data_IF_562552177573
#
_entry.id   IF_562552177573
#
_cell.length_a   1.000
_cell.length_b   1.000
_cell.length_c   1.000
_cell.angle_alpha   90.00
_cell.angle_beta   90.00
_cell.angle_gamma   90.00
#
_symmetry.space_group_name_H-M   'P 1'
#
loop_
_entity.id
_entity.type
_entity.pdbx_description
1 polymer ?
#
# COMPACT_ATOMS: atom_id res chain seq x y z
N UNK A 1 -19.77 2.96 -15.89
CA UNK A 1 -20.34 1.78 -14.81
C UNK A 1 -19.25 2.00 -13.50
N UNK A 2 -19.16 1.90 -12.11
CA UNK A 2 -18.62 1.97 -11.41
C UNK A 2 -19.01 1.12 -10.41
N UNK A 3 -18.37 -0.55 -10.27
CA UNK A 3 -18.94 -1.15 -9.65
C UNK A 3 -18.98 -0.52 -8.29
N UNK A 4 -20.29 -0.29 -7.32
CA UNK A 4 -20.18 -0.19 -6.12
C UNK A 4 -19.55 -0.69 -5.28
N UNK A 5 -19.79 -3.02 -5.78
CA UNK A 5 -19.09 -3.45 -4.89
C UNK A 5 -17.73 -3.77 -4.67
N UNK A 6 -17.05 -2.99 -5.23
CA UNK A 6 -15.49 -2.94 -5.08
C UNK A 6 -15.44 -2.06 -4.40
N UNK A 7 -16.54 -1.06 -3.72
CA UNK A 7 -16.04 0.28 -2.54
C UNK A 7 -16.15 0.03 -1.69
N UNK A 8 -16.48 -0.97 -1.18
CA UNK A 8 -17.18 -1.38 0.24
C UNK A 8 -15.76 -1.21 0.99
N UNK A 9 -16.04 -0.79 1.95
CA UNK A 9 -14.64 -0.96 2.33
C UNK A 9 -13.31 0.16 2.68
N UNK A 10 -13.86 0.80 1.25
CA UNK A 10 -12.69 1.66 0.47
C UNK A 10 -12.73 3.76 1.47
N UNK A 11 -12.15 3.49 2.43
CA UNK A 11 -11.84 4.96 3.27
C UNK A 11 -11.09 5.79 2.46
N UNK A 12 -11.92 6.98 2.07
CA UNK A 12 -11.20 7.83 1.73
C UNK A 12 -10.64 9.43 2.59
N UNK A 13 -9.79 9.90 1.79
CA UNK A 13 -9.16 11.46 3.03
C UNK A 13 -8.65 11.87 1.77
N UNK A 14 -8.84 13.23 2.32
CA UNK A 14 -8.21 14.30 1.91
C UNK A 14 -7.26 15.23 2.42
N UNK A 15 -6.66 16.19 2.57
CA UNK A 15 -5.82 17.05 3.10
C UNK A 15 -6.52 18.05 1.81
N UNK A 16 -6.97 19.29 2.76
CA UNK A 16 -7.41 20.81 2.44
C UNK A 16 -6.69 21.46 2.79
N UNK A 17 -6.50 22.41 1.72
CA UNK A 17 -5.85 23.94 2.13
C UNK A 17 -7.50 25.19 2.11
N UNK A 18 -7.72 25.51 3.91
CA UNK A 18 -9.14 26.40 2.77
C UNK A 18 -10.24 25.77 1.93
N UNK A 19 -10.01 26.32 0.97
CA UNK A 19 -11.12 25.88 -0.41
C UNK A 19 -10.06 24.94 -1.38
N UNK A 20 -9.29 24.66 -1.10
CA UNK A 20 -8.67 23.64 -1.83
C UNK A 20 -7.71 22.34 -1.83
N UNK A 21 -8.41 21.60 -2.40
CA UNK A 21 -7.61 19.57 -1.84
C UNK A 21 -6.23 19.46 -2.60
N UNK A 22 -5.37 19.70 -1.77
CA UNK A 22 -3.93 19.15 -1.62
C UNK A 22 -3.69 18.26 -2.15
N UNK A 23 -4.06 17.06 -1.63
CA UNK A 23 -3.90 15.57 -1.74
C UNK A 23 -5.01 14.53 -1.42
N UNK A 24 -5.17 13.23 -2.13
CA UNK A 24 -6.26 12.69 -1.68
C UNK A 24 -5.36 11.27 -1.70
N UNK A 25 -6.15 10.39 -0.23
CA UNK A 25 -5.69 9.10 -0.82
C UNK A 25 -6.52 7.97 -0.66
N UNK A 26 -6.89 7.27 -0.87
CA UNK A 26 -7.93 5.87 -0.28
C UNK A 26 -7.37 4.88 0.53
N UNK A 27 -8.18 4.07 1.84
CA UNK A 27 -7.10 3.43 2.49
C UNK A 27 -8.26 1.85 2.12
N UNK A 28 -7.88 0.92 2.08
CA UNK A 28 -8.56 -0.50 1.75
C UNK A 28 -8.04 -1.51 2.51
N UNK A 29 -9.18 -2.30 3.20
CA UNK A 29 -9.13 -3.55 3.84
C UNK A 29 -8.90 -4.78 2.61
N UNK A 30 -8.23 -5.38 2.22
CA UNK A 30 -8.17 -6.30 1.97
C UNK A 30 -8.28 -7.95 2.75
N UNK A 31 -8.47 -7.39 3.89
CA UNK A 31 -8.18 -9.11 4.33
C UNK A 31 -9.56 -10.24 4.03
N UNK A 32 -10.65 -9.40 4.09
CA UNK A 32 -11.85 -10.05 3.40
C UNK A 32 -11.75 -11.01 2.38
N UNK A 33 -11.17 -10.09 1.35
CA UNK A 33 -10.52 -11.20 -0.50
C UNK A 33 -9.49 -11.89 0.06
N UNK A 34 -8.89 -11.44 0.58
CA UNK A 34 -6.91 -12.01 0.51
C UNK A 34 -6.45 -11.93 2.18
N UNK A 35 -6.35 -13.21 2.34
CA UNK A 35 -5.55 -13.43 3.69
C UNK A 35 -4.04 -14.21 3.30
N UNK A 36 -3.01 -13.66 3.47
CA UNK A 36 -1.77 -13.49 3.54
C UNK A 36 -1.30 -14.31 4.46
N UNK A 37 -0.92 -15.61 4.82
CA UNK A 37 -0.05 -16.05 6.02
C UNK A 37 1.31 -16.26 5.85
N UNK A 38 1.94 -16.47 6.78
CA UNK A 38 3.35 -16.83 7.27
C UNK A 38 3.18 -18.11 7.61
N UNK A 39 4.01 -19.21 6.43
CA UNK A 39 3.95 -20.57 7.04
C UNK A 39 5.23 -20.73 7.32
N UNK A 40 6.48 -20.40 7.28
CA UNK A 40 7.83 -20.78 7.45
C UNK A 40 8.61 -19.82 7.86
N UNK A 41 9.16 -19.19 8.75
CA UNK A 41 10.17 -18.32 9.46
C UNK A 41 11.03 -18.88 9.89
N UNK A 42 12.72 -18.31 9.53
CA UNK A 42 13.80 -18.79 9.77
C UNK A 42 13.84 -18.33 11.24
N UNK A 43 14.71 -19.09 12.10
CA UNK A 43 14.91 -19.45 13.43
C UNK A 43 15.33 -17.63 13.75
N UNK A 44 16.09 -17.00 13.53
CA UNK A 44 17.11 -15.89 13.42
C UNK A 44 15.57 -14.81 13.50
N UNK A 45 14.66 -14.79 12.55
CA UNK A 45 13.86 -14.08 11.86
C UNK A 45 12.83 -14.05 13.23
N UNK A 46 12.31 -15.46 13.49
CA UNK A 46 11.62 -15.34 14.77
C UNK A 46 12.11 -14.86 16.10
N UNK A 47 13.09 -14.93 16.39
CA UNK A 47 13.71 -14.07 17.62
C UNK A 47 13.67 -12.73 17.53
N UNK A 48 14.23 -12.24 16.15
CA UNK A 48 14.05 -10.76 16.09
C UNK A 48 12.37 -10.44 15.93
N UNK A 49 11.72 -10.82 15.42
CA UNK A 49 10.11 -10.68 15.44
C UNK A 49 9.60 -10.53 16.69
N UNK A 50 10.02 -11.48 17.77
CA UNK A 50 9.59 -11.74 18.94
C UNK A 50 10.72 -10.57 19.67
N UNK A 51 11.47 -9.96 19.98
CA UNK A 51 11.91 -8.76 20.49
C UNK A 51 11.24 -7.73 20.20
N UNK A 52 11.13 -7.06 18.84
CA UNK A 52 10.69 -6.48 18.48
C UNK A 52 8.99 -6.17 18.74
N UNK A 53 8.48 -7.47 18.66
CA UNK A 53 6.97 -7.80 19.69
C UNK A 53 7.08 -7.18 20.91
N UNK A 54 7.90 -7.03 21.71
CA UNK A 54 8.10 -7.08 23.06
C UNK A 54 8.36 -5.58 23.71
N UNK A 55 8.44 -5.11 22.35
CA UNK A 55 8.99 -3.07 22.83
C UNK A 55 7.59 -2.69 21.58
N UNK A 56 7.17 -3.17 20.84
CA UNK A 56 6.10 -2.25 19.88
C UNK A 56 5.13 -1.42 20.65
N UNK A 57 5.03 -1.74 21.82
CA UNK A 57 3.96 -0.93 22.33
C UNK A 57 4.49 0.41 22.44
N UNK A 58 5.84 0.52 22.92
CA UNK A 58 7.12 1.49 23.54
C UNK A 58 7.14 2.48 22.30
N UNK A 59 7.58 1.66 21.59
CA UNK A 59 7.46 2.52 20.23
C UNK A 59 6.46 2.85 19.46
N UNK A 60 4.83 2.63 19.68
CA UNK A 60 3.68 2.67 18.78
C UNK A 60 3.53 2.27 17.55
N UNK A 61 3.92 0.89 17.45
CA UNK A 61 3.89 0.24 16.31
C UNK A 61 3.46 -0.90 16.81
N UNK A 62 2.25 -1.74 16.16
CA UNK A 62 1.93 -2.39 15.87
C UNK A 62 2.72 -3.69 16.04
N UNK A 63 2.54 -5.31 16.65
CA UNK A 63 3.31 -6.15 16.26
C UNK A 63 2.88 -6.75 14.99
N UNK A 64 4.62 -7.28 14.87
CA UNK A 64 4.90 -8.11 13.65
C UNK A 64 4.34 -9.57 13.83
N UNK A 65 3.24 -10.29 12.43
CA UNK A 65 3.00 -11.04 12.30
C UNK A 65 4.17 -12.54 12.69
N UNK A 66 3.62 -13.38 13.89
CA UNK A 66 4.33 -14.74 14.00
C UNK A 66 4.28 -15.88 12.65
N UNK A 67 4.81 -16.77 12.81
CA UNK A 67 4.26 -17.98 11.84
C UNK A 67 3.31 -18.97 12.31
N UNK A 68 2.33 -19.16 11.03
CA UNK A 68 1.32 -19.44 11.22
C UNK A 68 0.22 -18.22 11.86
N UNK A 69 0.48 -17.30 11.54
CA UNK A 69 -0.40 -15.74 11.72
C UNK A 69 -0.11 -15.33 10.29
N UNK A 70 -1.55 -14.71 10.32
CA UNK A 70 -2.24 -14.08 9.05
C UNK A 70 -1.56 -12.16 9.09
N UNK A 71 -0.85 -12.19 7.83
CA UNK A 71 -0.12 -10.86 7.84
C UNK A 71 -1.55 -9.55 7.67
N UNK A 72 -1.82 -8.85 8.46
CA UNK A 72 -2.94 -7.94 8.15
C UNK A 72 -2.14 -6.77 8.24
N UNK A 73 -2.82 -6.53 6.97
CA UNK A 73 -2.23 -4.85 6.10
C UNK A 73 -3.10 -4.46 5.34
N UNK A 74 -2.94 -3.51 5.77
CA UNK A 74 -4.15 -2.44 4.63
C UNK A 74 -3.09 -1.68 3.41
N UNK A 75 -4.00 -1.24 2.04
CA UNK A 75 -3.42 -0.83 1.35
C UNK A 75 -3.80 0.79 1.17
N UNK A 76 -2.62 1.63 0.49
CA UNK A 76 -2.80 2.45 -0.31
C UNK A 76 -3.12 2.57 -1.55
N UNK A 77 -4.23 2.86 -2.03
CA UNK A 77 -4.64 3.03 -3.58
C UNK A 77 -5.22 4.50 -3.26
N UNK A 78 -5.20 5.00 -5.21
CA UNK A 78 -5.93 6.02 -5.55
C UNK A 78 -5.39 7.20 -4.76
N UNK A 79 -3.90 7.09 -4.49
CA UNK A 79 -2.89 8.47 -4.29
C UNK A 79 -3.04 9.09 -5.15
N UNK A 80 -3.56 10.79 -5.51
CA UNK A 80 -3.38 11.96 -5.62
C UNK A 80 -2.98 13.14 -4.93
N UNK A 81 -2.08 13.47 -5.94
CA UNK A 81 -1.49 14.80 -5.31
C UNK A 81 -1.12 16.15 -6.20
N UNK A 82 -1.57 17.03 -5.59
CA UNK A 82 -1.78 18.46 -6.70
C UNK A 82 -0.45 19.03 -7.06
N UNK A 83 0.17 18.68 -6.03
CA UNK A 83 2.14 18.92 -6.57
C UNK A 83 2.60 17.31 -5.52
N UNK A 84 4.09 17.03 -5.91
CA UNK A 84 4.66 16.31 -5.82
C UNK A 84 5.50 16.86 -3.93
N UNK A 85 4.54 17.62 -3.47
CA UNK A 85 5.41 17.55 -2.60
C UNK A 85 5.60 16.46 -1.18
N UNK A 86 6.99 16.62 -0.85
CA UNK A 86 7.27 15.80 0.18
C UNK A 86 6.80 15.15 1.23
N UNK A 87 6.45 17.11 2.19
CA UNK A 87 5.70 17.05 3.55
C UNK A 87 4.21 17.05 3.29
N UNK A 88 3.59 16.96 2.24
CA UNK A 88 2.18 16.19 1.97
C UNK A 88 2.01 14.57 1.99
N UNK A 89 3.75 14.17 1.38
CA UNK A 89 3.58 12.24 1.00
C UNK A 89 3.25 11.91 2.46
N UNK A 90 4.73 12.70 2.91
CA UNK A 90 4.65 12.11 4.47
C UNK A 90 3.65 12.12 5.74
N UNK A 91 2.78 13.05 5.33
CA UNK A 91 1.66 13.55 6.67
C UNK A 91 0.81 12.49 6.07
N UNK A 92 0.40 12.12 4.87
CA UNK A 92 -0.65 11.14 3.90
C UNK A 92 -0.04 9.64 4.81
N UNK A 93 1.14 9.77 4.43
CA UNK A 93 1.86 8.20 5.32
C UNK A 93 1.97 8.02 6.69
N UNK A 94 2.23 9.30 6.82
CA UNK A 94 2.00 9.28 8.96
C UNK A 94 0.32 8.68 9.19
N UNK A 95 -0.38 9.61 8.54
CA UNK A 95 -1.77 9.30 8.73
C UNK A 95 -2.24 7.78 8.67
N UNK A 96 -2.16 7.37 7.42
CA UNK A 96 -1.94 5.77 6.77
C UNK A 96 -1.56 4.53 8.27
N UNK A 97 -0.05 5.00 8.77
CA UNK A 97 0.63 4.43 9.81
C UNK A 97 -0.56 4.40 10.96
N UNK A 98 -0.92 5.60 11.35
CA UNK A 98 -1.72 6.31 12.48
C UNK A 98 -2.95 5.31 12.64
N UNK A 99 -3.60 5.01 11.25
CA UNK A 99 -4.84 4.17 11.12
C UNK A 99 -4.67 2.42 11.35
N UNK A 100 -3.55 1.99 10.58
CA UNK A 100 -2.77 0.99 10.85
C UNK A 100 -2.89 0.56 12.64
N UNK A 101 -2.03 1.59 12.76
CA UNK A 101 -1.75 1.00 14.39
C UNK A 101 -2.92 1.11 14.72
N UNK A 102 -3.88 1.76 15.06
CA UNK A 102 -5.58 1.54 15.64
C UNK A 102 -6.53 0.56 15.53
N UNK A 103 -6.11 0.08 14.17
CA UNK A 103 -7.00 -0.74 13.76
C UNK A 103 -6.30 -2.09 13.68
N UNK A 104 -4.90 -2.41 14.30
CA UNK A 104 -4.26 -3.29 14.70
C UNK A 104 -3.97 -4.18 13.29
N UNK A 105 -3.37 -3.37 12.09
CA UNK A 105 -2.69 -3.56 11.17
C UNK A 105 -1.01 -4.13 11.21
N UNK A 106 -0.48 -4.54 10.53
CA UNK A 106 1.12 -4.67 11.28
C UNK A 106 2.06 -3.91 9.74
N UNK A 107 0.77 -4.20 8.95
CA UNK A 107 1.66 -3.06 7.67
C UNK A 107 0.57 -2.27 7.09
N UNK A 108 1.39 -1.04 6.45
CA UNK A 108 1.15 -0.55 5.51
C UNK A 108 1.65 -0.41 4.15
N UNK A 109 0.82 -0.61 2.96
CA UNK A 109 1.42 -1.54 1.04
C UNK A 109 1.08 -0.02 0.52
N UNK A 110 1.44 0.14 -0.26
CA UNK A 110 1.23 1.20 -1.36
C UNK A 110 2.19 0.48 -2.58
N UNK A 111 1.28 0.66 -3.81
CA UNK A 111 2.18 0.04 -5.08
C UNK A 111 2.38 1.27 -6.18
N UNK A 112 3.42 1.57 -6.43
CA UNK A 112 4.18 2.77 -7.27
C UNK A 112 5.13 2.09 -8.67
N UNK A 113 4.18 2.80 -9.72
CA UNK A 113 5.38 2.32 -10.67
C UNK A 113 6.73 2.60 -10.82
N UNK A 114 7.63 2.19 -11.40
CA UNK A 114 8.85 2.84 -11.67
C UNK A 114 9.07 3.76 -11.79
N UNK A 115 8.12 4.69 -12.83
CA UNK A 115 8.32 5.92 -13.60
C UNK A 115 7.85 6.82 -12.71
N UNK A 116 6.76 6.68 -11.57
CA UNK A 116 6.10 7.07 -10.85
C UNK A 116 7.15 8.49 -10.22
N UNK A 117 7.03 9.65 -10.21
CA UNK A 117 7.82 10.84 -9.37
C UNK A 117 8.04 10.33 -7.58
N UNK A 118 6.62 9.86 -7.54
CA UNK A 118 6.16 9.68 -6.33
C UNK A 118 7.13 8.47 -4.99
N UNK A 119 7.75 7.72 -6.37
CA UNK A 119 9.01 6.76 -5.35
C UNK A 119 10.01 7.55 -4.73
N UNK A 120 10.65 8.79 -5.75
CA UNK A 120 11.69 9.53 -5.44
C UNK A 120 11.00 10.71 -3.90
N UNK A 121 9.71 10.47 -3.50
CA UNK A 121 9.53 11.26 -2.36
C UNK A 121 8.55 10.32 -1.03
N UNK A 122 8.59 8.66 -1.31
CA UNK A 122 8.52 8.17 -0.66
C UNK A 122 9.32 8.38 0.67
N UNK A 123 8.95 8.39 1.87
CA UNK A 123 10.00 7.54 3.30
C UNK A 123 10.48 6.29 3.53
N UNK A 124 11.98 6.79 3.36
CA UNK A 124 13.05 5.40 3.38
C UNK A 124 13.25 4.92 4.43
N UNK A 125 12.53 5.27 5.66
CA UNK A 125 12.81 4.61 7.00
C UNK A 125 11.52 3.36 7.18
N UNK A 126 11.95 2.46 7.75
CA UNK A 126 11.27 1.29 7.93
C UNK A 126 10.47 0.48 6.98
N UNK A 127 11.20 0.37 5.64
CA UNK A 127 10.17 0.30 4.34
C UNK A 127 11.05 -0.79 3.66
N UNK A 128 10.19 -2.14 3.23
CA UNK A 128 9.95 -3.05 2.57
C UNK A 128 10.30 -2.66 1.21
N UNK A 129 10.85 -3.21 -0.17
CA UNK A 129 10.39 -3.02 -1.32
C UNK A 129 10.54 -4.19 -1.53
N UNK A 130 9.45 -4.47 -2.62
CA UNK A 130 9.22 -6.18 -3.76
C UNK A 130 9.02 -5.03 -5.02
N UNK A 131 9.87 -5.88 -6.06
CA UNK A 131 9.79 -5.62 -7.39
C UNK A 131 8.77 -7.09 -7.82
N UNK A 132 7.81 -6.18 -8.83
CA UNK A 132 7.32 -6.80 -9.59
C UNK A 132 6.68 -6.47 -11.19
N UNK A 133 7.18 -7.76 -11.86
CA UNK A 133 6.88 -7.55 -13.10
C UNK A 133 5.46 -7.57 -13.97
N UNK A 134 4.53 -6.59 -14.39
CA UNK A 134 3.30 -6.84 -15.06
C UNK A 134 3.78 -7.49 -16.41
N UNK A 135 3.00 -8.78 -16.38
CA UNK A 135 2.82 -8.75 -18.12
C UNK A 135 1.36 -8.81 -18.40
N UNK A 136 1.22 -8.28 -19.73
CA UNK A 136 -0.04 -8.38 -20.66
C UNK A 136 0.23 -9.38 -21.28
N UNK A 137 -1.04 -9.84 -21.55
CA UNK A 137 -0.79 -11.57 -22.24
C UNK A 137 -2.05 -10.83 -23.19
N UNK A 138 -2.24 -10.84 -24.75
CA UNK A 138 -3.13 -10.33 -25.48
C UNK A 138 -3.48 -11.21 -26.52
N UNK A 139 -4.49 -11.93 -26.53
CA UNK A 139 -5.23 -13.28 -27.11
C UNK A 139 -5.46 -12.88 -28.28
N UNK A 140 -5.72 -11.57 -29.17
CA UNK A 140 -5.52 -11.11 -30.13
C UNK A 140 -4.73 -10.11 -30.62
N UNK A 141 -4.12 -10.36 -31.69
CA UNK A 141 -2.77 -9.43 -32.63
C UNK A 141 -3.64 -8.19 -32.42
N UNK A 142 -3.75 -7.48 -31.57
CA UNK A 142 -3.70 -6.02 -31.34
C UNK A 142 -2.72 -5.01 -30.99
N UNK A 143 -1.92 -4.96 -32.02
CA UNK A 143 -0.43 -3.58 -31.97
C UNK A 143 -1.30 -2.30 -31.28
N UNK A 144 -2.68 -1.63 -31.89
CA UNK A 144 -2.99 -0.63 -31.03
C UNK A 144 -2.83 -0.46 -29.79
N UNK A 145 -3.52 -1.68 -29.40
CA UNK A 145 -3.60 -1.49 -27.76
C UNK A 145 -2.17 -1.65 -27.20
N UNK A 146 -1.32 -2.30 -27.63
CA UNK A 146 0.15 -2.61 -27.07
C UNK A 146 0.45 -1.01 -26.78
N UNK A 147 0.61 -0.58 -28.26
CA UNK A 147 0.98 1.02 -28.36
C UNK A 147 0.67 1.51 -27.27
N UNK A 148 -0.49 1.83 -27.40
CA UNK A 148 -1.25 2.51 -26.52
C UNK A 148 -1.14 2.84 -24.67
N UNK A 149 -0.54 1.50 -24.67
CA UNK A 149 -0.32 1.08 -22.97
C UNK A 149 1.30 1.15 -22.74
N UNK A 150 2.23 0.93 -23.68
CA UNK A 150 3.53 1.52 -24.18
C UNK A 150 3.46 3.12 -23.62
N UNK A 151 3.10 3.95 -24.33
CA UNK A 151 2.63 5.42 -24.21
C UNK A 151 2.48 5.77 -22.85
N UNK A 152 1.92 5.02 -22.00
CA UNK A 152 1.25 5.36 -20.94
C UNK A 152 1.52 4.52 -19.55
N UNK A 153 1.82 5.22 -18.46
CA UNK A 153 1.78 4.58 -16.88
C UNK A 153 0.54 4.09 -16.69
N UNK A 154 0.64 2.69 -16.55
CA UNK A 154 -0.43 1.47 -16.35
C UNK A 154 -0.64 1.83 -14.83
N UNK A 155 -1.97 2.05 -14.23
CA UNK A 155 -2.33 1.68 -12.92
C UNK A 155 -2.90 0.41 -13.05
N UNK A 156 -1.53 -0.64 -11.86
CA UNK A 156 -2.32 -1.56 -11.67
C UNK A 156 -2.89 -1.32 -10.03
N UNK A 157 -3.87 -2.04 -9.44
CA UNK A 157 -4.57 -2.60 -8.12
C UNK A 157 -4.17 -3.78 -7.66
N UNK A 158 -2.64 -3.71 -7.25
CA UNK A 158 -2.16 -4.43 -6.34
C UNK A 158 -3.23 -5.76 -4.81
N UNK A 159 -3.71 -4.78 -4.96
CA UNK A 159 -4.83 -5.11 -3.68
C UNK A 159 -5.59 -5.90 -4.08
N UNK A 160 -6.00 -6.21 -5.42
CA UNK A 160 -6.56 -7.24 -5.46
C UNK A 160 -6.11 -8.65 -6.59
N UNK A 161 -4.94 -8.89 -6.47
CA UNK A 161 -4.64 -9.53 -6.45
C UNK A 161 -4.08 -10.92 -5.74
#
# INVERSE_FOLDING_TARGET
MIDNDKLKGTELYAIRDKTQILAVMSIVDTMRMKQNVVLKMPWHLKTIISCFNLFSNCINMSKLPKEHEGIKMIYIKYLALKQYDKRLIAKLISFAKKIAYKKSYSFVSISVHENDKLLKHLPKFLRFSFHSVGMLVSMKNSTKLVELIKSRMPFRDYSAI
#
